data_IF_726529129705
#
_entry.id   IF_726529129705
#
_cell.length_a   1.000
_cell.length_b   1.000
_cell.length_c   1.000
_cell.angle_alpha   90.00
_cell.angle_beta   90.00
_cell.angle_gamma   90.00
#
_symmetry.space_group_name_H-M   'P 1'
#
loop_
_entity.id
_entity.type
_entity.pdbx_description
1 polymer ?
#
# COMPACT_ATOMS: atom_id res chain seq x y z
N UNK A 1 -16.06 -0.34 -4.77
CA UNK A 1 -14.65 -0.67 -4.90
C UNK A 1 -14.15 -0.07 -3.05
N UNK A 2 -13.42 -0.82 -2.50
CA UNK A 2 -12.73 0.11 -1.84
C UNK A 2 -11.46 0.14 -2.03
N UNK A 3 -11.04 1.33 -2.15
CA UNK A 3 -9.70 1.50 -2.33
C UNK A 3 -9.29 2.49 -1.45
N UNK A 4 -7.78 2.76 -1.15
CA UNK A 4 -7.15 2.72 -0.44
C UNK A 4 -5.87 4.25 -0.29
N UNK A 5 -5.69 4.77 0.38
CA UNK A 5 -4.58 5.79 0.59
C UNK A 5 -3.48 5.27 1.18
N UNK A 6 -2.35 5.18 0.44
CA UNK A 6 -1.16 4.47 1.11
C UNK A 6 -0.18 5.65 1.78
N UNK A 7 0.43 4.73 2.70
CA UNK A 7 1.39 5.99 3.71
C UNK A 7 2.37 4.85 3.78
N UNK A 8 3.79 5.40 3.38
CA UNK A 8 4.63 4.50 3.37
C UNK A 8 5.53 5.73 4.80
N UNK A 9 5.96 4.99 5.72
CA UNK A 9 6.98 6.19 7.08
C UNK A 9 6.13 7.48 6.96
N UNK A 10 4.92 7.39 7.28
CA UNK A 10 4.13 8.55 7.48
C UNK A 10 3.61 9.55 6.10
N UNK A 11 4.75 9.33 5.24
CA UNK A 11 4.24 10.20 3.61
C UNK A 11 3.29 9.13 2.90
N UNK A 12 2.47 10.15 1.95
CA UNK A 12 0.84 9.38 0.97
C UNK A 12 2.16 9.22 -0.02
N UNK A 13 1.74 8.37 -0.33
CA UNK A 13 2.50 7.62 -1.32
C UNK A 13 2.04 7.15 -2.51
N UNK A 14 0.80 6.46 -2.17
CA UNK A 14 -0.18 6.23 -3.67
C UNK A 14 -1.68 6.45 -3.40
N UNK A 15 -2.52 6.80 -4.07
CA UNK A 15 -4.09 7.23 -3.64
C UNK A 15 -4.76 5.97 -4.35
N UNK A 16 -5.78 5.29 -3.97
CA UNK A 16 -6.88 4.54 -5.65
C UNK A 16 -6.32 2.80 -5.91
N UNK A 17 -5.65 2.89 -4.67
CA UNK A 17 -5.18 1.45 -4.30
C UNK A 17 -6.30 0.40 -3.99
N UNK A 18 -6.42 -0.74 -4.91
CA UNK A 18 -6.65 -2.17 -4.69
C UNK A 18 -6.21 -2.84 -4.69
N UNK A 19 -5.11 -3.19 -4.53
CA UNK A 19 -4.34 -4.40 -4.09
C UNK A 19 -3.24 -3.72 -3.89
N UNK A 20 -3.14 -4.83 -2.50
CA UNK A 20 -1.59 -5.16 -1.75
C UNK A 20 -1.09 -6.80 -1.74
N UNK A 21 0.08 -7.02 -1.66
CA UNK A 21 0.58 -8.27 -1.88
C UNK A 21 1.94 -7.72 -1.12
N UNK A 22 2.43 -9.04 0.03
CA UNK A 22 3.84 -9.15 1.10
C UNK A 22 4.40 -9.85 -0.06
N UNK A 23 5.40 -10.43 -0.35
CA UNK A 23 6.23 -11.80 -0.86
C UNK A 23 7.90 -11.35 -0.59
N UNK A 24 8.72 -12.14 -0.65
CA UNK A 24 10.16 -11.79 -0.16
C UNK A 24 11.18 -10.56 -0.51
N UNK A 25 10.28 -9.97 -1.66
CA UNK A 25 11.03 -8.73 -2.40
C UNK A 25 10.26 -7.44 -1.25
N UNK A 26 9.06 -7.55 -0.36
CA UNK A 26 8.62 -6.48 0.15
C UNK A 26 7.34 -5.86 -0.20
N UNK A 27 6.69 -4.90 -0.39
CA UNK A 27 5.37 -4.76 -0.80
C UNK A 27 4.77 -4.67 -2.11
N UNK A 28 4.02 -5.36 -3.16
CA UNK A 28 3.65 -4.67 -4.54
C UNK A 28 1.86 -3.97 -4.13
N UNK A 29 2.09 -2.62 -4.35
CA UNK A 29 0.70 -2.16 -5.05
C UNK A 29 -0.02 -2.18 -6.58
N UNK A 30 -1.23 -1.91 -6.63
CA UNK A 30 -1.57 -1.34 -7.65
C UNK A 30 -2.90 -0.99 -7.64
N UNK A 31 -3.05 0.30 -8.17
CA UNK A 31 -4.51 1.10 -8.23
C UNK A 31 -5.30 0.62 -8.83
N UNK A 32 -6.30 1.45 -9.54
CA UNK A 32 -7.76 0.92 -10.27
C UNK A 32 -7.07 1.16 -11.45
N UNK A 33 -6.29 2.00 -11.86
CA UNK A 33 -5.77 1.99 -13.40
C UNK A 33 -5.28 0.91 -14.26
N UNK A 34 -4.49 -0.18 -12.75
CA UNK A 34 -3.07 -1.16 -13.31
C UNK A 34 -1.98 -0.58 -12.80
N UNK A 35 -1.91 0.82 -12.68
CA UNK A 35 -0.43 0.93 -12.31
C UNK A 35 0.21 0.27 -10.95
N UNK A 36 1.11 -0.17 -11.05
CA UNK A 36 1.91 -0.91 -9.81
C UNK A 36 2.95 -0.31 -9.52
N UNK A 37 2.89 -0.30 -7.91
CA UNK A 37 4.18 0.21 -6.97
C UNK A 37 4.89 -1.62 -6.46
N UNK A 38 6.02 -1.16 -6.30
CA UNK A 38 6.85 -1.72 -5.49
C UNK A 38 7.89 -1.02 -4.43
N UNK A 39 7.27 -1.81 -3.10
CA UNK A 39 8.19 -1.18 -2.08
C UNK A 39 9.55 -2.15 -1.12
N UNK A 40 10.39 -1.91 -1.83
CA UNK A 40 11.60 -3.18 -1.36
C UNK A 40 11.46 -2.65 0.35
N UNK A 41 11.92 -4.16 0.63
CA UNK A 41 12.00 -4.09 2.39
C UNK A 41 10.94 -3.81 3.28
N UNK A 42 9.77 -3.10 2.48
CA UNK A 42 8.49 -3.18 3.53
C UNK A 42 7.53 -4.10 3.92
N UNK A 43 6.93 -3.96 4.61
CA UNK A 43 5.87 -4.38 5.17
C UNK A 43 4.58 -3.67 5.99
N UNK A 44 3.24 -4.05 5.63
CA UNK A 44 2.04 -3.82 6.11
C UNK A 44 1.86 -3.52 7.50
N UNK A 45 1.94 -2.66 8.09
CA UNK A 45 1.28 -2.42 9.53
C UNK A 45 0.28 -2.14 9.66
N UNK A 46 -0.79 -1.44 9.21
CA UNK A 46 -2.29 -1.11 9.19
C UNK A 46 -3.04 -1.39 8.35
N UNK A 47 -3.56 -1.98 8.48
CA UNK A 47 -4.93 -2.02 7.37
C UNK A 47 -6.38 -1.53 7.85
N UNK A 48 -6.59 -0.25 7.33
CA UNK A 48 -7.63 0.66 8.15
C UNK A 48 -8.76 0.80 7.30
N UNK A 49 -9.96 -0.54 7.06
CA UNK A 49 -10.58 -0.41 6.27
C UNK A 49 -11.90 0.54 5.82
N UNK A 50 -12.72 1.21 7.47
CA UNK A 50 -13.58 2.34 7.83
C UNK A 50 -12.95 3.65 7.43
N UNK A 51 -11.39 4.04 7.52
CA UNK A 51 -10.60 5.27 6.87
C UNK A 51 -9.85 5.03 5.79
N UNK A 52 -10.21 4.19 4.65
CA UNK A 52 -9.73 3.57 3.34
C UNK A 52 -8.04 3.96 3.48
N UNK A 53 -7.31 3.43 4.81
CA UNK A 53 -5.72 3.70 4.76
C UNK A 53 -5.00 2.71 5.23
N UNK A 54 -3.67 2.19 4.28
CA UNK A 54 -2.76 1.44 4.18
C UNK A 54 -1.48 2.05 4.29
N UNK A 55 -1.40 1.39 5.59
CA UNK A 55 0.05 2.23 6.01
C UNK A 55 1.16 0.98 6.27
N UNK A 56 2.37 1.35 5.45
CA UNK A 56 3.95 0.82 4.78
C UNK A 56 4.85 1.24 6.14
N UNK A 57 5.73 0.01 6.00
CA UNK A 57 6.88 0.48 7.13
C UNK A 57 8.02 -0.14 6.24
N UNK A 58 9.33 0.74 6.72
CA UNK A 58 10.67 0.07 5.63
C UNK A 58 11.03 -0.77 7.14
N UNK A 59 11.96 -1.33 6.72
CA UNK A 59 12.79 -2.52 7.64
C UNK A 59 13.93 -1.75 8.21
#
# INVERSE_FOLDING_TARGET
>A
MCEFKVFFDGEKVMEDVIFAKVDERGVTLRDVIGETKVFEDASIVEVNVPATRLVLRGS
#
